data_IF_004056831805
#
_entry.id   IF_004056831805
#
_cell.length_a   1.000
_cell.length_b   1.000
_cell.length_c   1.000
_cell.angle_alpha   90.00
_cell.angle_beta   90.00
_cell.angle_gamma   90.00
#
_symmetry.space_group_name_H-M   'P 1'
#
loop_
_entity.id
_entity.type
_entity.pdbx_description
1 polymer ?
#
# COMPACT_ATOMS: atom_id res chain seq x y z
N UNK A 1 1.31 -55.08 -32.15
CA UNK A 1 0.13 -55.11 -33.16
C UNK A 1 -0.37 -54.30 -33.95
N UNK A 2 -0.02 -53.95 -35.27
CA UNK A 2 -1.53 -52.91 -35.98
C UNK A 2 -1.34 -51.78 -35.29
N UNK A 3 -0.65 -50.69 -36.64
CA UNK A 3 -1.59 -49.73 -37.88
C UNK A 3 -2.70 -49.26 -37.66
N UNK A 4 -3.58 -47.92 -38.16
CA UNK A 4 -2.60 -47.58 -38.95
C UNK A 4 -3.40 -45.86 -38.58
N UNK A 5 -2.80 -44.55 -39.45
CA UNK A 5 -2.97 -44.06 -40.33
C UNK A 5 -4.09 -43.18 -40.50
N UNK A 6 -3.75 -41.86 -40.48
CA UNK A 6 -4.90 -40.91 -41.60
C UNK A 6 -4.59 -39.30 -41.32
N UNK A 7 -4.05 -38.93 -42.30
CA UNK A 7 -3.96 -37.09 -42.29
C UNK A 7 -4.64 -36.65 -43.28
N UNK A 8 -5.49 -35.97 -43.27
CA UNK A 8 -6.23 -34.76 -44.25
C UNK A 8 -5.87 -33.47 -44.78
N UNK A 9 -5.14 -32.96 -45.30
CA UNK A 9 -5.30 -31.35 -45.78
C UNK A 9 -6.23 -30.96 -46.26
N UNK A 10 -6.19 -29.74 -46.95
CA UNK A 10 -7.49 -29.10 -47.73
C UNK A 10 -8.10 -27.68 -46.77
N UNK A 11 -8.56 -26.72 -47.41
CA UNK A 11 -7.62 -25.97 -48.73
C UNK A 11 -8.82 -24.45 -48.02
N UNK A 12 -8.06 -23.18 -48.45
CA UNK A 12 -8.61 -21.83 -48.01
C UNK A 12 -9.56 -21.82 -49.88
N UNK A 13 -10.63 -21.14 -49.88
CA UNK A 13 -10.61 -20.29 -50.88
C UNK A 13 -10.52 -18.83 -51.10
N UNK A 14 -9.36 -18.24 -51.84
CA UNK A 14 -9.79 -16.86 -52.07
C UNK A 14 -10.71 -16.55 -53.18
N UNK A 15 -11.63 -15.73 -53.01
CA UNK A 15 -12.46 -14.83 -53.91
C UNK A 15 -12.25 -12.88 -54.42
N UNK A 16 -11.18 -13.16 -55.65
CA UNK A 16 -11.15 -12.17 -56.06
C UNK A 16 -12.20 -11.95 -57.47
N UNK A 17 -12.97 -11.12 -57.54
CA UNK A 17 -13.64 -10.40 -58.41
C UNK A 17 -13.49 -9.02 -59.27
N UNK A 18 -12.69 -9.49 -60.56
CA UNK A 18 -12.21 -8.47 -61.05
C UNK A 18 -14.05 -7.41 -61.35
N UNK A 19 -13.67 -6.15 -61.58
CA UNK A 19 -14.05 -5.30 -62.81
C UNK A 19 -14.98 -4.56 -63.77
N UNK A 20 -15.67 -3.65 -63.61
CA UNK A 20 -15.91 -3.00 -64.65
C UNK A 20 -15.95 -1.69 -64.82
N UNK A 21 -15.44 -1.13 -66.38
CA UNK A 21 -15.86 0.59 -66.00
C UNK A 21 -16.78 0.81 -66.66
N UNK A 22 -16.97 2.27 -66.40
CA UNK A 22 -17.55 3.03 -67.18
C UNK A 22 -17.65 4.64 -66.35
N UNK A 23 -16.69 4.75 -67.45
CA UNK A 23 -16.98 6.71 -67.47
C UNK A 23 -18.18 6.98 -68.07
N UNK A 24 -18.63 8.95 -67.58
CA UNK A 24 -18.92 9.64 -68.24
C UNK A 24 -18.46 10.57 -67.24
N UNK A 25 -18.12 11.81 -68.76
CA UNK A 25 -17.83 13.11 -69.14
C UNK A 25 -17.99 14.12 -67.80
N UNK A 26 -17.17 15.28 -67.43
CA UNK A 26 -17.35 16.67 -67.53
C UNK A 26 -18.10 16.74 -66.35
N UNK A 27 -18.02 17.94 -65.21
CA UNK A 27 -18.46 19.16 -64.59
C UNK A 27 -17.37 20.11 -63.74
N UNK A 28 -16.62 20.47 -64.36
CA UNK A 28 -15.82 21.23 -63.59
C UNK A 28 -16.62 22.40 -62.67
N UNK A 29 -16.62 22.20 -61.49
CA UNK A 29 -17.39 23.26 -60.71
C UNK A 29 -16.78 23.76 -59.80
N UNK A 30 -16.29 25.05 -60.05
CA UNK A 30 -15.21 26.27 -59.14
C UNK A 30 -15.93 26.21 -58.22
N UNK A 31 -15.75 25.49 -57.42
CA UNK A 31 -16.17 25.67 -56.03
C UNK A 31 -15.26 26.79 -55.38
N UNK A 32 -15.66 28.05 -54.89
CA UNK A 32 -14.68 29.32 -54.31
C UNK A 32 -14.90 29.01 -52.65
N UNK A 33 -14.42 27.60 -52.25
CA UNK A 33 -14.64 27.45 -51.01
C UNK A 33 -13.88 28.51 -50.01
N UNK A 34 -14.30 29.50 -49.61
CA UNK A 34 -14.34 30.64 -48.65
C UNK A 34 -13.90 29.82 -47.56
N UNK A 35 -12.66 29.59 -46.91
CA UNK A 35 -11.83 28.87 -45.43
C UNK A 35 -12.60 29.42 -44.60
N UNK A 36 -13.26 30.18 -44.43
CA UNK A 36 -13.34 30.67 -42.51
C UNK A 36 -12.98 29.81 -41.82
N UNK A 37 -11.35 30.18 -41.25
CA UNK A 37 -10.45 29.39 -40.00
C UNK A 37 -11.32 30.19 -39.15
N UNK A 38 -12.59 29.43 -38.71
CA UNK A 38 -12.83 29.41 -37.42
C UNK A 38 -11.36 29.54 -35.69
N UNK A 39 -10.77 29.63 -35.91
CA UNK A 39 -10.09 29.77 -34.71
C UNK A 39 -10.85 28.91 -33.68
N UNK A 40 -11.02 28.20 -33.76
CA UNK A 40 -11.75 27.43 -32.03
C UNK A 40 -10.01 27.33 -30.95
N UNK A 41 -10.34 28.74 -30.25
CA UNK A 41 -9.30 28.70 -29.28
C UNK A 41 -9.78 27.39 -28.46
N UNK A 42 -9.12 26.56 -28.86
CA UNK A 42 -8.78 25.36 -28.07
C UNK A 42 -7.98 25.91 -26.28
N UNK A 43 -9.44 26.31 -26.14
CA UNK A 43 -9.56 26.70 -24.26
C UNK A 43 -8.80 25.58 -23.75
N UNK A 44 -7.56 25.64 -23.22
CA UNK A 44 -6.70 24.58 -22.43
C UNK A 44 -7.66 24.56 -21.09
N UNK A 45 -7.87 23.19 -20.61
CA UNK A 45 -9.17 22.75 -19.87
C UNK A 45 -8.51 23.70 -18.21
N UNK A 46 -8.85 23.75 -17.59
CA UNK A 46 -7.78 24.38 -16.22
C UNK A 46 -7.49 23.03 -15.89
N UNK A 47 -6.06 23.61 -15.28
CA UNK A 47 -5.11 22.16 -14.92
C UNK A 47 -6.03 21.83 -13.18
N UNK A 48 -6.31 20.84 -13.18
CA UNK A 48 -7.08 20.45 -11.61
C UNK A 48 -5.56 20.62 -11.15
N UNK A 49 -5.58 21.31 -10.13
CA UNK A 49 -4.38 21.47 -9.19
C UNK A 49 -4.81 20.32 -8.44
N UNK A 50 -3.02 19.77 -8.47
CA UNK A 50 -2.58 18.28 -7.46
C UNK A 50 -3.15 18.30 -6.30
N UNK A 51 -4.20 17.55 -5.78
CA UNK A 51 -4.69 17.74 -4.01
C UNK A 51 -3.43 16.59 -3.64
N UNK A 52 -3.01 17.42 -2.71
CA UNK A 52 -1.94 16.58 -1.59
C UNK A 52 -2.24 16.05 -0.70
N UNK A 53 -1.50 15.01 0.49
CA UNK A 53 -1.70 14.38 1.14
C UNK A 53 -0.69 14.16 2.14
N UNK A 54 -0.97 14.18 3.37
CA UNK A 54 0.38 13.81 4.34
C UNK A 54 -0.59 13.05 5.45
N UNK A 55 0.06 12.07 5.73
CA UNK A 55 -0.25 10.74 7.10
C UNK A 55 0.56 10.73 7.98
N UNK A 56 0.03 10.27 9.77
CA UNK A 56 0.71 10.52 10.90
C UNK A 56 0.10 9.04 11.02
N UNK A 57 0.90 8.33 12.02
CA UNK A 57 0.93 7.39 12.85
C UNK A 57 1.22 7.81 14.28
N UNK A 58 0.27 7.62 15.33
CA UNK A 58 0.66 7.76 16.81
C UNK A 58 0.55 6.13 16.92
N UNK A 59 1.64 5.91 17.98
CA UNK A 59 1.37 5.06 18.97
C UNK A 59 1.20 4.67 20.32
N UNK A 60 -0.02 5.19 21.12
CA UNK A 60 -0.09 5.64 22.17
C UNK A 60 -0.11 4.18 23.46
N UNK A 61 1.14 3.73 24.07
CA UNK A 61 0.97 2.59 24.94
C UNK A 61 0.58 2.87 26.11
N UNK A 62 0.17 1.47 26.19
CA UNK A 62 -0.85 1.24 27.78
C UNK A 62 0.61 1.41 28.55
N UNK A 63 0.89 1.61 29.97
CA UNK A 63 1.51 1.40 30.85
C UNK A 63 0.74 0.12 31.77
N UNK A 64 -0.27 0.11 32.16
CA UNK A 64 -1.28 -1.16 32.86
C UNK A 64 -1.36 -2.12 31.73
N UNK A 65 -1.29 -1.85 30.39
CA UNK A 65 -1.76 -3.22 30.04
C UNK A 65 -1.09 -3.01 28.58
N UNK A 66 0.19 -3.59 28.02
CA UNK A 66 1.19 -3.51 26.79
C UNK A 66 0.51 -4.17 25.27
N UNK A 67 -0.96 -4.86 25.86
CA UNK A 67 -1.58 -5.97 24.64
C UNK A 67 -2.62 -5.17 24.37
N UNK A 68 -3.30 -4.28 25.62
CA UNK A 68 -3.94 -2.78 24.69
C UNK A 68 -4.05 -1.51 24.75
N UNK A 69 -2.68 -1.37 23.68
CA UNK A 69 -2.54 -0.13 23.37
C UNK A 69 -2.77 0.11 22.09
N UNK A 70 -2.68 1.60 21.83
CA UNK A 70 -3.79 2.15 20.32
C UNK A 70 -2.95 2.79 19.56
N UNK A 71 -3.08 2.29 18.65
CA UNK A 71 -2.45 2.89 17.11
C UNK A 71 -3.21 3.47 16.40
N UNK A 72 -3.07 4.95 16.09
CA UNK A 72 -3.93 5.94 15.25
C UNK A 72 -3.25 6.81 14.34
N UNK A 73 -4.26 6.23 13.09
CA UNK A 73 -4.00 7.04 11.99
C UNK A 73 -4.32 8.78 11.29
N UNK A 74 -3.82 9.30 11.38
CA UNK A 74 -4.28 10.86 11.21
C UNK A 74 -3.97 11.21 9.54
N UNK A 75 -4.95 11.13 8.16
CA UNK A 75 -4.75 12.08 7.23
C UNK A 75 -4.94 13.26 6.89
N UNK A 76 -4.21 14.11 6.48
CA UNK A 76 -4.16 15.70 6.10
C UNK A 76 -4.56 15.61 4.52
N UNK A 77 -5.22 16.78 4.42
CA UNK A 77 -4.95 17.67 3.03
C UNK A 77 -4.39 18.74 3.04
N UNK A 78 -3.05 18.56 2.45
CA UNK A 78 -1.83 19.28 2.48
C UNK A 78 -1.89 20.90 1.45
N UNK A 79 -2.44 20.87 0.59
CA UNK A 79 -2.95 22.03 -0.87
C UNK A 79 -4.02 22.97 0.16
N UNK A 80 -4.33 22.67 1.32
CA UNK A 80 -5.27 23.36 1.45
C UNK A 80 -4.25 24.83 2.37
N UNK A 81 -4.59 25.77 2.92
CA UNK A 81 -3.63 26.85 3.95
C UNK A 81 -5.17 27.32 5.38
N UNK A 82 -5.65 26.96 6.03
CA UNK A 82 -4.48 25.78 6.73
C UNK A 82 -4.71 24.53 6.24
N UNK A 83 -3.89 23.40 5.96
CA UNK A 83 -3.81 21.81 6.22
C UNK A 83 -4.91 21.64 7.11
N UNK A 84 -6.09 20.62 6.03
CA UNK A 84 -7.40 19.91 6.98
C UNK A 84 -6.72 18.42 7.41
N UNK A 85 -7.71 18.30 8.76
CA UNK A 85 -7.40 16.68 8.72
C UNK A 85 -8.55 15.92 7.85
N UNK A 86 -8.75 15.36 7.23
CA UNK A 86 -9.67 14.95 6.00
C UNK A 86 -10.15 13.03 6.91
N UNK A 87 -9.03 12.49 7.84
CA UNK A 87 -9.27 10.95 8.03
C UNK A 87 -9.18 10.72 9.50
N UNK A 88 -9.35 10.51 10.70
CA UNK A 88 -8.72 9.92 11.52
C UNK A 88 -9.44 8.22 12.40
N UNK A 89 -8.44 7.47 12.64
CA UNK A 89 -8.73 5.83 12.54
C UNK A 89 -8.18 5.81 13.50
N UNK A 90 -8.68 4.57 14.67
CA UNK A 90 -7.51 4.13 15.39
C UNK A 90 -8.20 3.08 15.54
N UNK A 91 -6.74 1.58 16.26
CA UNK A 91 -6.93 0.16 16.65
C UNK A 91 -6.47 -0.05 17.58
N UNK A 92 -7.09 -0.81 18.07
CA UNK A 92 -6.24 -1.93 19.40
C UNK A 92 -4.74 -2.41 19.06
N UNK A 93 -3.61 -1.85 19.57
CA UNK A 93 -2.49 -2.67 18.93
C UNK A 93 -2.11 -3.72 20.59
N UNK A 94 -1.21 -4.03 20.17
CA UNK A 94 0.22 -4.27 21.68
C UNK A 94 1.78 -4.29 21.30
N UNK A 95 2.28 -4.46 21.81
CA UNK A 95 3.65 -3.97 22.43
C UNK A 95 4.13 -5.11 23.44
N UNK A 96 5.66 -5.86 23.10
CA UNK A 96 6.13 -6.62 24.09
C UNK A 96 5.43 -8.05 24.33
N UNK A 97 5.56 -8.77 25.09
CA UNK A 97 5.15 -9.53 26.29
C UNK A 97 4.21 -9.43 27.71
N UNK A 98 3.94 -8.25 28.26
CA UNK A 98 3.57 -7.25 29.27
C UNK A 98 5.09 -6.51 29.39
N UNK A 99 6.41 -6.57 29.34
CA UNK A 99 7.04 -5.86 29.95
C UNK A 99 7.31 -4.61 29.43
N UNK A 100 7.04 -3.37 30.04
CA UNK A 100 7.54 -2.25 29.86
C UNK A 100 8.81 -1.52 29.68
N UNK A 101 9.71 -2.08 30.57
CA UNK A 101 11.35 -1.82 29.92
C UNK A 101 11.66 -2.03 28.19
N UNK A 102 11.57 -1.05 27.24
CA UNK A 102 12.11 -1.30 26.02
C UNK A 102 13.30 -1.60 25.73
N UNK A 103 14.57 -1.29 26.82
CA UNK A 103 15.65 -1.76 26.49
C UNK A 103 15.82 -3.57 27.45
N UNK A 104 14.49 -4.60 27.83
CA UNK A 104 14.32 -6.10 27.92
C UNK A 104 14.70 -6.64 26.38
N UNK A 105 15.58 -7.15 26.00
CA UNK A 105 15.50 -7.66 24.40
C UNK A 105 14.60 -8.93 24.06
N UNK A 106 13.92 -8.60 23.62
CA UNK A 106 12.62 -9.42 22.76
C UNK A 106 11.60 -9.83 23.33
N UNK A 107 11.04 -9.03 24.44
CA UNK A 107 9.93 -8.82 25.56
C UNK A 107 10.05 -7.49 25.95
N UNK A 108 10.29 -6.55 25.78
CA UNK A 108 10.26 -5.42 25.91
C UNK A 108 9.47 -4.68 25.02
N UNK A 109 8.61 -3.65 25.20
CA UNK A 109 7.75 -2.95 24.64
C UNK A 109 8.56 -1.98 23.54
N UNK A 110 7.73 -1.86 22.49
CA UNK A 110 8.58 -0.59 21.55
C UNK A 110 9.29 0.63 22.06
N UNK A 111 10.30 1.33 21.79
CA UNK A 111 11.10 2.36 22.24
C UNK A 111 10.15 3.51 21.62
N UNK A 112 10.40 4.82 22.78
CA UNK A 112 9.62 6.19 22.17
C UNK A 112 10.26 6.75 21.25
N UNK A 113 9.51 7.62 20.76
CA UNK A 113 9.89 8.65 19.62
C UNK A 113 9.58 8.49 18.52
N UNK A 114 10.29 8.67 17.17
CA UNK A 114 9.73 9.47 15.71
C UNK A 114 10.75 7.89 15.57
N UNK A 115 9.95 7.28 14.24
CA UNK A 115 10.19 6.50 13.04
C UNK A 115 10.04 6.58 11.70
N UNK A 116 10.93 6.14 11.34
CA UNK A 116 10.79 6.11 9.76
C UNK A 116 9.99 4.60 9.07
N UNK A 117 9.45 4.80 8.49
CA UNK A 117 8.33 3.78 8.05
C UNK A 117 8.19 3.52 6.57
N UNK A 118 8.33 2.24 6.26
CA UNK A 118 8.34 1.20 4.99
C UNK A 118 7.13 0.30 4.57
N UNK A 119 5.95 0.23 3.97
CA UNK A 119 5.54 -0.11 3.83
C UNK A 119 5.88 -1.81 3.06
N UNK A 120 5.67 -2.66 3.35
CA UNK A 120 5.91 -3.46 2.78
C UNK A 120 4.80 -4.91 2.42
N UNK A 121 4.67 -5.39 1.09
CA UNK A 121 3.46 -6.30 1.20
C UNK A 121 4.06 -7.23 0.57
N UNK A 122 3.60 -8.66 0.86
CA UNK A 122 3.80 -9.92 0.70
C UNK A 122 5.48 -9.95 1.53
N UNK A 123 5.63 -9.46 2.48
CA UNK A 123 7.03 -10.04 3.08
C UNK A 123 7.17 -11.24 3.60
N UNK A 124 8.19 -12.27 3.79
CA UNK A 124 8.14 -13.06 3.61
C UNK A 124 9.58 -13.28 4.94
N UNK A 125 9.25 -13.02 5.87
CA UNK A 125 10.45 -13.43 6.54
C UNK A 125 10.55 -14.40 7.46
N UNK A 126 11.86 -14.60 8.67
CA UNK A 126 11.48 -15.96 9.41
C UNK A 126 10.85 -16.17 10.23
N UNK A 127 10.01 -15.07 10.97
CA UNK A 127 9.26 -14.90 12.09
C UNK A 127 7.95 -13.75 11.88
N UNK A 128 7.82 -13.45 10.45
CA UNK A 128 6.58 -12.56 10.36
C UNK A 128 6.76 -12.34 8.98
N UNK A 129 5.02 -12.36 8.45
CA UNK A 129 4.86 -12.49 6.78
C UNK A 129 3.48 -11.54 6.31
N UNK A 130 3.29 -11.73 5.49
CA UNK A 130 2.59 -10.21 4.56
C UNK A 130 2.69 -9.82 4.46
N UNK A 131 1.30 -8.24 4.89
CA UNK A 131 1.48 -6.77 5.23
C UNK A 131 2.21 -6.61 6.00
N UNK A 132 3.40 -5.91 6.09
CA UNK A 132 4.15 -4.90 7.28
C UNK A 132 4.99 -4.04 7.15
N UNK A 133 5.12 -3.25 8.72
CA UNK A 133 5.66 -1.91 8.17
C UNK A 133 6.81 -1.62 8.66
N UNK A 134 7.71 -1.86 8.14
CA UNK A 134 9.45 -1.98 9.25
C UNK A 134 9.22 -0.48 9.61
N UNK A 135 10.21 -0.39 10.68
CA UNK A 135 10.53 0.59 11.34
C UNK A 135 11.87 0.90 11.44
N UNK A 136 12.09 2.22 11.19
CA UNK A 136 13.62 2.39 11.56
C UNK A 136 14.05 1.82 13.01
N UNK A 137 15.69 1.38 12.93
CA UNK A 137 16.05 1.04 14.85
C UNK A 137 16.15 2.27 15.58
N UNK A 138 15.98 2.04 16.42
CA UNK A 138 16.07 3.00 17.75
C UNK A 138 16.77 2.16 19.27
N UNK A 139 17.38 3.06 19.76
CA UNK A 139 17.99 3.38 21.04
C UNK A 139 16.51 3.10 21.83
N UNK A 140 16.94 2.01 22.88
CA UNK A 140 15.91 1.63 24.09
C UNK A 140 15.48 2.34 24.71
N UNK A 141 16.45 3.70 25.17
CA UNK A 141 16.70 4.46 25.79
C UNK A 141 17.01 6.11 25.56
N UNK A 142 16.97 7.38 25.60
CA UNK A 142 17.99 8.30 25.25
C UNK A 142 19.16 7.66 25.68
N UNK A 143 20.20 8.10 24.91
CA UNK A 143 21.61 7.94 25.35
C UNK A 143 22.07 6.47 25.46
N UNK A 144 21.06 5.28 25.44
CA UNK A 144 21.38 4.06 25.22
C UNK A 144 22.32 3.23 24.07
N UNK A 145 23.35 2.62 24.43
CA UNK A 145 23.82 1.80 23.45
C UNK A 145 23.09 1.08 22.76
N UNK A 146 22.39 0.34 23.62
CA UNK A 146 21.32 -0.75 23.21
C UNK A 146 20.41 -0.59 22.06
N UNK A 147 20.69 -0.72 20.94
CA UNK A 147 19.68 -0.64 19.29
C UNK A 147 18.78 -1.56 19.35
N UNK A 148 17.71 -1.49 19.55
CA UNK A 148 16.59 -2.09 19.25
C UNK A 148 16.56 -1.73 17.03
N UNK A 149 16.69 -3.25 17.07
CA UNK A 149 16.56 -3.53 15.04
C UNK A 149 15.31 -4.74 15.13
N UNK A 150 15.06 -4.61 13.55
CA UNK A 150 14.22 -5.53 12.91
C UNK A 150 12.89 -5.04 14.07
N UNK A 151 12.44 -3.89 13.63
CA UNK A 151 10.98 -3.17 14.45
C UNK A 151 10.23 -3.86 13.41
N UNK A 152 9.10 -3.68 13.84
CA UNK A 152 8.10 -3.83 12.80
C UNK A 152 6.20 -3.36 12.88
N UNK A 153 5.28 -2.72 12.76
CA UNK A 153 4.09 -2.96 13.05
C UNK A 153 3.70 -3.99 11.88
N UNK A 154 2.81 -5.14 12.59
CA UNK A 154 2.70 -6.65 12.03
C UNK A 154 1.84 -7.41 12.27
N UNK A 155 1.07 -8.47 11.53
CA UNK A 155 0.04 -9.30 12.34
C UNK A 155 0.50 -10.76 12.31
N UNK A 156 -0.26 -12.06 12.74
CA UNK A 156 0.16 -13.19 12.10
C UNK A 156 -0.74 -13.28 11.09
N UNK A 157 0.05 -13.61 10.16
CA UNK A 157 -0.71 -13.72 8.47
C UNK A 157 0.19 -14.77 7.73
N UNK A 158 -0.42 -15.44 6.34
CA UNK A 158 0.47 -15.76 5.66
C UNK A 158 1.35 -14.63 5.01
N UNK A 159 2.11 -15.06 3.60
CA UNK A 159 2.55 -14.17 3.28
C UNK A 159 1.87 -13.42 1.95
N UNK A 160 0.46 -14.32 1.86
CA UNK A 160 -0.33 -13.79 1.13
C UNK A 160 -1.60 -12.89 1.87
N UNK A 161 -1.03 -12.83 2.88
CA UNK A 161 -2.03 -11.36 4.10
C UNK A 161 -3.51 -13.16 4.32
N UNK A 162 -3.79 -14.23 4.22
CA UNK A 162 -4.88 -14.95 4.77
C UNK A 162 -3.90 -15.46 6.30
N UNK A 163 -5.31 -16.39 6.63
CA UNK A 163 -5.03 -16.95 8.06
C UNK A 163 -3.97 -18.18 7.83
N UNK A 164 -3.39 -18.24 8.80
CA UNK A 164 -2.44 -19.51 8.69
C UNK A 164 -2.75 -20.73 9.31
N UNK A 165 -2.33 -22.07 9.27
CA UNK A 165 -2.74 -23.12 9.99
C UNK A 165 -2.08 -23.24 11.43
N UNK A 166 -0.49 -22.30 11.26
CA UNK A 166 0.80 -22.62 12.71
C UNK A 166 0.03 -20.81 13.27
N UNK A 167 0.82 -21.50 14.62
CA UNK A 167 0.37 -19.69 15.57
C UNK A 167 1.46 -18.42 14.75
N UNK A 168 2.76 -18.94 14.30
CA UNK A 168 3.25 -17.51 13.70
C UNK A 168 2.17 -16.57 12.70
N UNK A 169 1.17 -18.02 12.02
CA UNK A 169 0.68 -17.29 10.61
C UNK A 169 -0.74 -17.49 11.32
N UNK A 170 -1.68 -17.47 12.25
CA UNK A 170 -2.64 -17.95 12.74
C UNK A 170 -3.22 -16.27 13.99
N UNK A 171 -3.71 -15.82 13.83
CA UNK A 171 -4.41 -15.07 14.58
C UNK A 171 -5.55 -15.92 15.85
N UNK A 172 -5.15 -15.87 16.48
CA UNK A 172 -6.19 -17.05 17.71
C UNK A 172 -6.80 -15.79 18.85
N UNK A 173 -6.54 -14.74 18.78
CA UNK A 173 -7.08 -12.88 19.60
C UNK A 173 -6.20 -12.89 20.79
N UNK A 174 -6.34 -12.34 21.55
CA UNK A 174 -5.92 -11.27 22.50
C UNK A 174 -4.66 -11.54 22.65
N UNK A 175 -3.99 -13.25 22.74
CA UNK A 175 -2.47 -13.23 22.72
C UNK A 175 -1.80 -12.71 22.20
N UNK A 176 -2.02 -12.54 20.33
CA UNK A 176 -1.54 -12.16 19.87
C UNK A 176 -1.09 -10.55 19.39
N UNK A 177 -1.37 -10.29 20.43
CA UNK A 177 -1.14 -8.50 20.66
C UNK A 177 0.09 -9.14 21.61
N UNK A 178 0.68 -9.76 21.98
CA UNK A 178 2.43 -9.91 22.50
C UNK A 178 3.60 -10.45 21.21
N UNK A 179 4.53 -9.21 21.03
CA UNK A 179 5.44 -9.56 20.28
C UNK A 179 6.98 -9.03 20.98
N UNK A 180 7.90 -9.51 20.31
CA UNK A 180 9.30 -9.32 20.68
C UNK A 180 9.60 -8.05 20.89
N UNK A 181 8.66 -7.10 21.16
CA UNK A 181 9.05 -5.56 21.17
C UNK A 181 8.48 -4.72 19.43
N UNK A 182 7.77 -5.34 18.71
CA UNK A 182 7.16 -4.84 17.39
C UNK A 182 5.40 -4.06 18.23
N UNK A 183 5.19 -3.49 17.00
CA UNK A 183 3.88 -3.46 16.96
C UNK A 183 2.66 -4.42 16.70
N UNK A 184 1.76 -4.92 17.47
CA UNK A 184 1.33 -5.98 16.75
C UNK A 184 -0.63 -5.57 16.63
N UNK A 185 -1.57 -5.97 15.32
CA UNK A 185 -2.21 -5.60 14.83
C UNK A 185 -3.30 -6.73 14.76
N UNK A 186 -4.60 -7.15 14.64
CA UNK A 186 -5.72 -8.10 13.76
C UNK A 186 -5.09 -8.22 12.12
N UNK A 187 -5.05 -9.18 11.55
CA UNK A 187 -5.10 -9.30 10.36
C UNK A 187 -5.93 -8.10 9.64
N UNK A 188 -6.97 -7.81 10.07
CA UNK A 188 -8.21 -6.79 9.44
C UNK A 188 -7.43 -5.28 9.21
N UNK A 189 -7.00 -5.17 11.18
CA UNK A 189 -6.34 -3.65 11.11
C UNK A 189 -5.12 -3.25 10.21
N UNK A 190 -4.38 -4.53 10.22
CA UNK A 190 -3.32 -4.18 9.67
C UNK A 190 -3.79 -3.42 8.18
N UNK A 191 -4.24 -4.30 7.15
CA UNK A 191 -4.73 -4.28 6.22
C UNK A 191 -5.76 -2.94 5.98
N UNK A 192 -6.60 -2.14 6.74
CA UNK A 192 -7.07 -1.15 7.06
C UNK A 192 -5.72 -0.16 6.97
N UNK A 193 -5.07 -0.28 7.94
CA UNK A 193 -3.93 0.45 7.91
C UNK A 193 -3.12 1.04 6.84
N UNK A 194 -2.94 -0.73 5.89
CA UNK A 194 -2.21 -0.31 5.00
C UNK A 194 -2.95 0.39 3.52
N UNK A 195 -4.43 0.32 3.39
CA UNK A 195 -5.46 0.71 2.55
C UNK A 195 -5.18 2.19 2.67
N UNK A 196 -5.03 3.08 4.26
CA UNK A 196 -5.07 4.28 4.48
C UNK A 196 -3.73 5.02 4.22
N UNK A 197 -2.66 4.49 4.60
CA UNK A 197 -0.96 4.72 4.23
C UNK A 197 -1.25 4.74 2.65
N UNK A 198 -1.84 4.22 1.76
CA UNK A 198 -1.34 3.72 0.40
C UNK A 198 -1.62 5.28 -0.09
N UNK A 199 -2.79 6.03 0.84
CA UNK A 199 -2.96 7.54 0.26
C UNK A 199 -2.20 8.46 0.16
N UNK A 200 -1.45 8.48 0.93
CA UNK A 200 -0.19 9.27 1.52
C UNK A 200 1.06 8.50 0.96
N UNK A 201 1.10 7.58 1.02
CA UNK A 201 2.65 6.94 1.08
C UNK A 201 2.97 5.87 -0.05
N UNK A 202 3.96 5.70 -0.79
CA UNK A 202 3.90 4.54 -1.53
C UNK A 202 4.58 3.19 -1.24
N UNK A 203 3.87 1.62 -1.31
CA UNK A 203 4.42 0.61 -0.67
C UNK A 203 6.33 0.56 -0.95
N UNK A 204 7.13 -0.17 -0.56
CA UNK A 204 8.20 0.25 -0.65
C UNK A 204 9.55 1.40 -0.33
N UNK A 205 8.55 2.19 0.13
CA UNK A 205 9.67 3.95 0.06
C UNK A 205 9.45 3.81 1.51
N UNK A 206 10.64 4.66 2.19
CA UNK A 206 10.73 4.73 3.28
C UNK A 206 10.51 6.18 3.50
N UNK A 207 9.46 6.84 4.27
CA UNK A 207 9.36 7.96 4.96
C UNK A 207 9.59 8.39 6.44
N UNK A 208 10.11 9.42 6.43
CA UNK A 208 10.52 9.82 8.17
C UNK A 208 9.86 10.32 8.58
N UNK A 209 9.77 10.01 9.91
CA UNK A 209 8.82 10.88 10.86
C UNK A 209 7.28 10.45 10.79
N UNK A 210 7.08 9.09 10.50
CA UNK A 210 5.51 9.27 10.17
C UNK A 210 4.92 8.09 11.23
N UNK A 211 5.68 7.85 12.16
CA UNK A 211 5.27 7.27 13.39
C UNK A 211 5.90 7.79 14.53
N UNK A 212 5.09 8.18 15.58
CA UNK A 212 5.90 8.80 16.95
C UNK A 212 5.10 7.79 17.71
N UNK A 213 5.67 7.17 18.69
CA UNK A 213 5.73 6.23 19.83
C UNK A 213 5.97 7.38 21.45
N UNK A 214 4.79 6.96 21.86
CA UNK A 214 4.35 8.01 22.95
C UNK A 214 3.90 6.74 24.53
N UNK A 215 4.11 7.07 25.78
CA UNK A 215 3.27 6.46 26.44
C UNK A 215 2.63 7.45 27.96
#
# INVERSE_FOLDING_TARGET
>A
MRTSTGATLHAEPRGLATALHHRPLRLAVLFLAIVTAAVFGVGAAPAQAKVTYKGYLTFDKNPQNPQNSTLTWELYRTDLDPPRRTTKVSWRAGSGVGVTNPCTRQRGWLPNGQYSVTLLEGYNGSKIWGTVFRLSDKACKPGSKIKRTELFIHSEMTKSGKQGKTEPQRWDGNGDFKSAGCIKLRPADIKSLAKYYKIAYKPGKTYAKVLTVKS
#
